data_IF_774446772294
#
_entry.id   IF_774446772294
#
_cell.length_a   1.000
_cell.length_b   1.000
_cell.length_c   1.000
_cell.angle_alpha   90.00
_cell.angle_beta   90.00
_cell.angle_gamma   90.00
#
_symmetry.space_group_name_H-M   'P 1'
#
loop_
_entity.id
_entity.type
_entity.pdbx_description
1 polymer ?
#
# COMPACT_ATOMS: atom_id res chain seq x y z
N UNK A 1 -33.41 -68.62 -15.26
CA UNK A 1 -33.94 -67.49 -16.17
C UNK A 1 -33.90 -66.38 -14.72
N UNK A 2 -33.72 -65.18 -15.54
CA UNK A 2 -33.86 -63.74 -14.77
C UNK A 2 -32.81 -63.29 -13.61
N UNK A 3 -32.21 -62.12 -13.77
CA UNK A 3 -32.35 -61.25 -14.85
C UNK A 3 -31.00 -60.15 -14.46
N UNK A 4 -30.15 -59.10 -14.92
CA UNK A 4 -29.54 -58.16 -15.13
C UNK A 4 -30.41 -56.87 -14.81
N UNK A 5 -29.85 -55.83 -14.24
CA UNK A 5 -29.96 -54.61 -14.71
C UNK A 5 -29.40 -53.93 -14.58
N UNK A 6 -28.61 -53.01 -15.39
CA UNK A 6 -27.14 -51.88 -15.66
C UNK A 6 -28.18 -50.21 -15.46
N UNK A 7 -27.69 -49.51 -15.30
CA UNK A 7 -28.02 -48.25 -16.09
C UNK A 7 -27.98 -47.37 -14.70
N UNK A 8 -27.09 -46.52 -14.32
CA UNK A 8 -26.83 -45.52 -15.01
C UNK A 8 -27.59 -44.14 -14.03
N UNK A 9 -27.16 -43.49 -13.61
CA UNK A 9 -27.32 -41.52 -13.66
C UNK A 9 -26.33 -40.93 -12.93
N UNK A 10 -25.29 -40.43 -13.50
CA UNK A 10 -24.67 -39.65 -13.65
C UNK A 10 -24.93 -38.25 -14.19
N UNK A 11 -25.25 -37.17 -12.91
CA UNK A 11 -24.99 -35.90 -13.15
C UNK A 11 -25.79 -34.78 -12.28
N UNK A 12 -25.68 -34.03 -12.29
CA UNK A 12 -25.48 -32.74 -11.32
C UNK A 12 -25.16 -32.89 -9.31
N UNK A 13 -24.07 -32.39 -9.31
CA UNK A 13 -23.70 -30.70 -9.70
C UNK A 13 -22.71 -30.18 -8.77
N UNK A 14 -21.89 -30.51 -9.97
CA UNK A 14 -20.54 -29.73 -9.46
C UNK A 14 -19.94 -29.07 -10.14
N UNK A 15 -21.24 -27.63 -10.80
CA UNK A 15 -20.85 -26.39 -11.32
C UNK A 15 -20.38 -25.14 -10.15
N UNK A 16 -19.53 -25.74 -9.21
CA UNK A 16 -18.68 -24.72 -8.88
C UNK A 16 -17.69 -24.16 -9.68
N UNK A 17 -17.43 -22.75 -9.98
CA UNK A 17 -16.98 -21.83 -11.10
C UNK A 17 -15.39 -21.85 -10.02
N UNK A 18 -14.59 -22.42 -11.14
CA UNK A 18 -13.34 -22.35 -10.54
C UNK A 18 -12.64 -21.49 -10.87
N UNK A 19 -13.27 -20.35 -10.31
CA UNK A 19 -12.35 -18.73 -10.54
C UNK A 19 -10.66 -19.22 -10.81
N UNK A 20 -10.00 -19.26 -11.56
CA UNK A 20 -8.57 -19.12 -12.44
C UNK A 20 -8.43 -18.44 -10.79
N UNK A 21 -6.84 -19.35 -10.13
CA UNK A 21 -6.89 -19.09 -8.79
C UNK A 21 -5.42 -18.55 -9.31
N UNK A 22 -5.35 -17.02 -8.73
CA UNK A 22 -3.99 -16.38 -8.84
C UNK A 22 -2.84 -16.26 -8.12
N UNK A 23 -1.65 -16.59 -8.64
CA UNK A 23 -0.48 -16.14 -7.16
C UNK A 23 -0.05 -14.73 -7.47
N UNK A 24 0.20 -14.39 -6.68
CA UNK A 24 0.31 -12.82 -6.43
C UNK A 24 2.01 -12.77 -5.91
N UNK A 25 2.66 -11.51 -6.51
CA UNK A 25 4.04 -12.09 -6.02
C UNK A 25 3.90 -10.08 -6.10
N UNK A 26 4.52 -9.39 -5.26
CA UNK A 26 4.37 -7.95 -4.93
C UNK A 26 6.08 -7.33 -4.63
N UNK A 27 6.60 -7.13 -5.42
CA UNK A 27 7.88 -6.41 -5.35
C UNK A 27 7.63 -4.38 -4.65
N UNK A 28 8.52 -4.26 -3.73
CA UNK A 28 8.27 -2.85 -2.34
C UNK A 28 9.86 -2.38 -2.22
N UNK A 29 9.39 -0.98 -2.24
CA UNK A 29 10.67 -0.51 -1.24
C UNK A 29 9.56 -0.56 -0.07
N UNK A 30 9.95 -1.55 1.24
CA UNK A 30 9.97 -1.74 1.90
C UNK A 30 9.14 -0.51 2.68
N UNK A 31 9.54 0.64 3.34
CA UNK A 31 8.97 1.58 3.88
C UNK A 31 8.53 2.93 3.12
N UNK A 32 8.32 2.57 2.08
CA UNK A 32 7.43 3.44 1.02
C UNK A 32 5.99 3.44 1.03
N UNK A 33 5.44 4.43 1.90
CA UNK A 33 3.96 4.26 1.64
C UNK A 33 3.01 4.62 0.24
N UNK A 34 3.50 4.41 -0.75
CA UNK A 34 2.66 4.04 -2.03
C UNK A 34 2.78 2.64 -2.05
N UNK A 35 3.60 2.07 -1.41
CA UNK A 35 3.80 0.60 -1.32
C UNK A 35 3.18 -0.27 -0.11
N UNK A 36 3.02 0.86 0.51
CA UNK A 36 1.73 0.32 1.80
C UNK A 36 0.55 0.23 1.30
N UNK A 37 0.02 1.64 0.20
CA UNK A 37 -1.18 0.97 -0.14
C UNK A 37 -1.74 -0.03 -0.88
N UNK A 38 -0.87 -0.36 -1.60
CA UNK A 38 -1.07 -2.09 -2.43
C UNK A 38 -0.67 -3.01 -1.39
N UNK A 39 0.10 -2.99 -0.32
CA UNK A 39 0.01 -4.15 0.59
C UNK A 39 -1.44 -3.75 1.90
N UNK A 40 -1.89 -2.88 1.97
CA UNK A 40 -3.02 -2.67 2.72
C UNK A 40 -4.81 -3.11 1.70
N UNK A 41 -4.48 -2.61 0.22
CA UNK A 41 -5.25 -3.47 -0.54
C UNK A 41 -5.38 -4.84 -0.76
N UNK A 42 -4.36 -5.52 -0.76
CA UNK A 42 -4.47 -7.20 -0.74
C UNK A 42 -4.69 -7.44 0.54
N UNK A 43 -3.99 -6.89 1.60
CA UNK A 43 -4.75 -7.38 3.36
C UNK A 43 -6.09 -7.09 3.35
N UNK A 44 -6.83 -6.46 3.02
CA UNK A 44 -7.93 -5.39 3.07
C UNK A 44 -9.08 -6.81 2.14
N UNK A 45 -8.47 -7.06 0.82
CA UNK A 45 -9.14 -8.28 0.91
C UNK A 45 -8.60 -9.44 0.60
N UNK A 46 -7.79 -9.74 2.06
CA UNK A 46 -7.20 -10.87 2.34
C UNK A 46 -6.49 -11.88 1.36
N UNK A 47 -6.07 -11.79 0.35
CA UNK A 47 -5.47 -12.17 -0.87
C UNK A 47 -3.91 -12.27 -0.40
N UNK A 48 -3.28 -13.70 0.09
CA UNK A 48 -2.17 -14.05 0.14
C UNK A 48 -1.26 -13.64 -0.89
N UNK A 49 -0.38 -13.04 -0.94
CA UNK A 49 0.67 -12.70 -1.52
C UNK A 49 2.50 -12.93 -1.14
N UNK A 50 3.09 -13.47 -1.95
CA UNK A 50 4.81 -12.97 -1.75
C UNK A 50 5.33 -11.51 -1.88
N UNK A 51 6.25 -10.71 -1.00
CA UNK A 51 6.51 -9.92 -1.14
C UNK A 51 7.87 -9.76 -1.44
N UNK A 52 8.23 -9.29 -2.18
CA UNK A 52 10.06 -8.66 -2.12
C UNK A 52 10.26 -7.42 -1.97
N UNK A 53 11.38 -7.46 -1.27
CA UNK A 53 11.30 -6.00 -0.93
C UNK A 53 13.07 -5.69 -1.28
N UNK A 54 13.47 -4.46 -1.70
CA UNK A 54 14.65 -3.76 -1.56
C UNK A 54 14.95 -2.72 -1.31
N UNK A 55 15.68 -2.15 -1.20
CA UNK A 55 16.13 -0.60 -0.48
C UNK A 55 15.76 0.73 -1.44
N UNK A 56 15.45 1.85 -0.99
CA UNK A 56 15.82 3.14 -1.96
C UNK A 56 16.66 3.23 -2.84
N UNK A 57 17.12 3.04 -3.83
CA UNK A 57 18.23 3.32 -5.05
C UNK A 57 18.46 1.63 -5.33
N UNK A 58 19.18 0.99 -4.66
CA UNK A 58 18.92 -0.62 -4.38
C UNK A 58 17.96 -1.58 -5.12
N UNK A 59 16.54 -1.16 -5.31
CA UNK A 59 15.60 -1.77 -5.92
C UNK A 59 15.56 -1.21 -7.69
N UNK A 60 16.19 -0.16 -7.74
CA UNK A 60 16.61 0.00 -9.33
C UNK A 60 17.27 -1.50 -10.57
N UNK A 61 18.36 -2.37 -9.62
CA UNK A 61 18.71 -3.46 -9.39
C UNK A 61 17.73 -4.86 -9.78
N UNK A 62 17.45 -5.13 -8.57
CA UNK A 62 16.05 -6.27 -8.59
C UNK A 62 14.95 -5.89 -9.30
N UNK A 63 14.79 -4.29 -9.90
CA UNK A 63 13.44 -4.64 -10.93
C UNK A 63 14.10 -4.51 -12.44
N UNK A 64 14.98 -4.46 -12.60
CA UNK A 64 15.93 -4.83 -14.10
C UNK A 64 14.95 -5.49 -14.98
N UNK A 65 14.57 -6.43 -14.65
CA UNK A 65 13.33 -7.70 -15.09
C UNK A 65 12.02 -7.01 -15.16
N UNK A 66 11.42 -6.09 -14.36
CA UNK A 66 10.18 -5.62 -13.93
C UNK A 66 10.07 -4.01 -13.79
N UNK A 67 9.72 -3.86 -15.38
CA UNK A 67 9.71 -2.82 -16.00
C UNK A 67 8.39 -2.07 -15.92
N UNK A 68 8.01 -0.76 -15.79
CA UNK A 68 6.81 -0.06 -16.02
C UNK A 68 6.55 0.26 -17.34
N UNK A 69 5.47 -0.18 -18.20
CA UNK A 69 5.59 -0.01 -19.77
C UNK A 69 5.97 1.86 -19.98
N UNK A 70 5.73 2.37 -18.93
CA UNK A 70 5.87 4.24 -19.25
C UNK A 70 6.65 4.38 -17.66
N UNK A 71 7.31 6.08 -18.31
CA UNK A 71 7.86 6.05 -17.54
C UNK A 71 7.22 7.41 -16.81
N UNK A 72 6.68 7.30 -15.30
CA UNK A 72 6.32 8.08 -14.58
C UNK A 72 7.11 9.25 -14.13
N UNK A 73 6.36 10.45 -14.14
CA UNK A 73 7.05 11.41 -12.85
C UNK A 73 6.85 11.27 -11.64
N UNK A 74 7.67 11.42 -10.75
CA UNK A 74 8.64 12.60 -11.26
C UNK A 74 10.00 11.98 -11.29
N UNK A 75 10.53 10.88 -11.28
CA UNK A 75 11.19 9.69 -10.86
C UNK A 75 12.28 9.83 -12.17
N UNK A 76 11.06 9.69 -13.20
CA UNK A 76 11.63 9.42 -14.75
C UNK A 76 12.16 8.35 -14.77
N UNK A 77 12.31 7.20 -13.82
CA UNK A 77 12.52 5.76 -14.48
C UNK A 77 11.33 5.29 -14.43
N UNK A 78 11.65 3.46 -15.30
CA UNK A 78 10.34 2.55 -15.41
C UNK A 78 10.74 1.28 -14.26
N UNK A 79 11.52 1.56 -13.08
CA UNK A 79 11.69 0.87 -12.05
C UNK A 79 11.00 1.43 -10.88
N UNK A 80 9.76 1.48 -11.18
CA UNK A 80 8.76 1.48 -9.96
C UNK A 80 8.00 0.90 -8.77
N UNK A 81 7.81 0.96 -7.88
CA UNK A 81 7.31 0.16 -6.70
C UNK A 81 5.97 0.92 -6.21
N UNK A 82 4.99 0.44 -5.97
CA UNK A 82 4.77 -0.97 -6.32
C UNK A 82 4.96 -1.49 -7.59
N UNK A 83 5.24 -3.16 -7.81
CA UNK A 83 4.59 -3.19 -8.91
C UNK A 83 3.91 -4.74 -8.45
N UNK A 84 3.05 -5.72 -9.36
CA UNK A 84 2.24 -6.46 -8.97
C UNK A 84 2.21 -7.17 -10.63
N UNK A 85 2.79 -8.50 -10.27
CA UNK A 85 2.22 -9.64 -11.08
C UNK A 85 1.09 -10.49 -10.12
N UNK A 86 0.59 -10.83 -11.18
CA UNK A 86 -0.45 -12.16 -10.45
C UNK A 86 -0.50 -13.07 -11.69
N UNK A 87 -0.21 -14.18 -11.61
CA UNK A 87 -0.26 -15.24 -12.53
C UNK A 87 -0.58 -16.46 -12.22
N UNK A 88 -1.74 -16.80 -13.41
CA UNK A 88 -2.38 -18.29 -12.90
C UNK A 88 -1.98 -19.65 -12.55
N UNK A 89 -2.56 -19.98 -11.40
CA UNK A 89 -1.81 -21.56 -11.19
C UNK A 89 -1.62 -22.18 -12.37
N UNK A 90 -0.29 -23.20 -12.48
CA UNK A 90 -0.57 -23.38 -13.78
C UNK A 90 -0.94 -25.03 -13.55
N UNK A 91 -1.91 -25.24 -12.56
CA UNK A 91 -2.98 -26.46 -12.76
C UNK A 91 -3.90 -26.56 -13.41
N UNK A 92 -4.53 -24.98 -14.01
CA UNK A 92 -5.72 -24.81 -14.55
C UNK A 92 -5.51 -24.39 -16.04
N UNK A 93 -4.68 -23.84 -16.30
CA UNK A 93 -4.28 -22.63 -17.11
C UNK A 93 -3.41 -23.33 -18.43
N UNK A 94 -4.43 -23.93 -19.84
CA UNK A 94 -4.33 -24.10 -20.91
C UNK A 94 -3.65 -22.75 -21.63
N UNK A 95 -2.26 -22.74 -21.88
CA UNK A 95 -1.56 -21.73 -22.79
C UNK A 95 -2.22 -20.30 -22.82
N UNK A 96 -2.74 -19.61 -22.35
CA UNK A 96 -3.67 -18.55 -22.51
C UNK A 96 -3.95 -17.39 -21.55
N UNK A 97 -3.69 -17.69 -20.55
CA UNK A 97 -4.34 -16.94 -19.01
C UNK A 97 -3.14 -15.99 -19.06
N UNK A 98 -3.37 -14.92 -19.38
CA UNK A 98 -1.98 -13.71 -19.67
C UNK A 98 -1.71 -13.22 -18.15
N UNK A 99 -0.72 -13.23 -17.82
CA UNK A 99 0.01 -12.47 -16.65
C UNK A 99 -0.81 -10.97 -16.31
N UNK A 100 -1.11 -10.59 -15.12
CA UNK A 100 -1.53 -9.46 -15.08
C UNK A 100 -0.15 -8.79 -14.31
N UNK A 101 -0.24 -7.35 -14.48
CA UNK A 101 1.05 -6.72 -14.78
C UNK A 101 0.81 -5.44 -14.13
N UNK A 102 0.70 -4.93 -12.57
CA UNK A 102 0.06 -3.35 -12.35
C UNK A 102 1.60 -2.78 -11.66
N UNK A 103 1.76 -1.35 -12.14
CA UNK A 103 2.95 -0.33 -11.82
C UNK A 103 2.54 0.71 -10.87
N UNK A 104 1.32 0.98 -10.49
CA UNK A 104 0.28 1.90 -9.96
C UNK A 104 0.09 1.34 -8.69
N UNK A 105 -0.03 1.92 -7.89
CA UNK A 105 -0.70 1.65 -6.39
C UNK A 105 -1.98 1.67 -6.34
N UNK A 106 -2.60 2.97 -7.25
CA UNK A 106 -4.16 2.95 -7.31
C UNK A 106 -4.30 1.86 -8.49
N UNK A 107 -3.95 1.50 -9.28
CA UNK A 107 -4.43 0.75 -10.34
C UNK A 107 -4.17 -0.86 -9.52
N UNK A 108 -3.59 -0.65 -8.81
CA UNK A 108 -3.08 -2.24 -7.95
C UNK A 108 -4.61 -2.32 -7.22
N UNK A 109 -5.29 -1.47 -6.72
CA UNK A 109 -6.48 -1.12 -5.32
C UNK A 109 -7.86 -1.52 -6.23
N UNK A 110 -7.60 -0.96 -7.29
CA UNK A 110 -8.87 -0.58 -8.66
C UNK A 110 -9.45 -2.33 -8.67
N UNK A 111 -8.10 -3.21 -8.72
CA UNK A 111 -8.30 -4.66 -9.78
C UNK A 111 -8.42 -5.27 -8.51
N UNK A 112 -7.97 -4.90 -7.33
CA UNK A 112 -8.68 -6.11 -6.55
C UNK A 112 -9.87 -5.96 -5.72
N UNK A 113 -10.27 -4.54 -6.07
CA UNK A 113 -11.36 -4.12 -5.55
C UNK A 113 -12.71 -4.93 -6.58
N UNK A 114 -12.12 -4.84 -8.00
CA UNK A 114 -13.21 -5.06 -9.14
C UNK A 114 -12.85 -6.78 -8.93
N UNK A 115 -11.97 -7.29 -8.52
CA UNK A 115 -12.08 -8.96 -8.55
C UNK A 115 -12.50 -9.55 -6.92
N UNK A 116 -12.59 -9.20 -5.89
CA UNK A 116 -12.25 -9.68 -4.62
C UNK A 116 -13.40 -8.61 -3.76
N UNK A 117 -13.73 -7.76 -4.34
CA UNK A 117 -14.91 -7.23 -3.32
C UNK A 117 -16.54 -7.94 -3.13
N UNK A 118 -17.09 -7.93 -2.29
CA UNK A 118 -18.29 -8.14 -1.99
C UNK A 118 -19.44 -7.76 -2.89
N UNK A 119 -20.26 -8.30 -3.25
CA UNK A 119 -21.17 -8.27 -4.41
C UNK A 119 -22.13 -7.25 -3.62
N UNK A 120 -22.84 -6.32 -4.58
CA UNK A 120 -23.77 -5.19 -3.96
C UNK A 120 -24.64 -6.11 -2.82
N UNK A 121 -24.80 -5.59 -1.63
CA UNK A 121 -26.02 -6.22 -0.57
C UNK A 121 -27.20 -6.13 -1.71
N UNK A 122 -27.54 -7.14 -2.40
CA UNK A 122 -29.10 -7.58 -2.38
C UNK A 122 -30.04 -6.80 -0.77
N UNK A 123 -31.17 -6.13 -0.78
CA UNK A 123 -31.97 -5.90 0.16
C UNK A 123 -32.27 -6.96 1.41
N UNK A 124 -31.36 -7.50 2.36
CA UNK A 124 -31.72 -8.30 3.41
C UNK A 124 -30.42 -8.91 4.16
N UNK A 125 -30.17 -9.28 4.98
CA UNK A 125 -30.52 -8.66 5.99
C UNK A 125 -29.47 -8.49 6.88
N UNK A 126 -29.88 -7.84 8.09
CA UNK A 126 -28.85 -7.98 9.29
C UNK A 126 -28.84 -9.22 10.24
N UNK A 127 -27.52 -10.02 10.44
CA UNK A 127 -27.23 -10.43 11.52
C UNK A 127 -25.80 -11.14 11.21
N UNK A 128 -25.06 -11.14 12.16
CA UNK A 128 -24.46 -11.90 12.45
C UNK A 128 -22.77 -11.90 11.48
N UNK A 129 -21.52 -11.32 12.14
CA UNK A 129 -20.01 -11.54 12.48
C UNK A 129 -20.18 -12.89 11.58
N UNK A 130 -19.60 -13.29 10.16
CA UNK A 130 -18.90 -14.38 9.97
C UNK A 130 -17.69 -14.11 8.86
N UNK A 131 -16.49 -14.36 9.79
CA UNK A 131 -15.61 -14.13 9.11
C UNK A 131 -15.05 -14.47 7.09
N UNK A 132 -16.38 -15.17 6.34
CA UNK A 132 -16.24 -15.25 5.31
C UNK A 132 -16.40 -14.18 4.50
N UNK A 133 -17.58 -13.14 4.78
CA UNK A 133 -17.52 -12.51 3.56
C UNK A 133 -16.51 -11.34 3.16
N UNK A 134 -16.26 -11.03 1.97
CA UNK A 134 -15.08 -10.21 1.39
C UNK A 134 -15.43 -8.92 1.98
N UNK A 135 -14.80 -8.44 1.36
CA UNK A 135 -14.91 -6.35 2.03
C UNK A 135 -15.44 -5.82 1.66
N UNK A 136 -16.46 -4.93 1.60
CA UNK A 136 -17.32 -4.09 1.01
C UNK A 136 -15.88 -3.02 -0.64
N UNK A 137 -16.87 -2.99 -1.57
CA UNK A 137 -16.00 -2.10 -2.35
C UNK A 137 -15.31 -1.11 -2.61
N UNK A 138 -13.89 -0.95 -2.23
CA UNK A 138 -13.25 0.64 -2.34
C UNK A 138 -13.43 1.65 -2.88
N UNK A 139 -14.12 1.31 -3.99
CA UNK A 139 -13.81 2.42 -5.66
C UNK A 139 -15.53 2.59 -5.67
N UNK A 140 -16.71 1.77 -5.02
CA UNK A 140 -18.02 2.17 -5.01
C UNK A 140 -18.32 1.62 -6.46
N UNK A 141 -19.81 1.05 -6.68
CA UNK A 141 -20.24 0.97 -8.44
C UNK A 141 -21.10 1.98 -8.98
N UNK A 142 -21.03 3.10 -8.06
CA UNK A 142 -21.37 4.37 -8.41
C UNK A 142 -20.37 4.99 -9.52
N UNK A 143 -21.01 5.69 -10.89
CA UNK A 143 -19.51 5.88 -11.44
C UNK A 143 -19.40 7.39 -10.88
N UNK A 144 -19.96 8.15 -10.37
CA UNK A 144 -19.82 9.67 -10.00
C UNK A 144 -19.56 9.27 -8.49
N UNK A 145 -18.94 8.65 -7.66
CA UNK A 145 -18.65 8.65 -6.38
C UNK A 145 -17.23 7.86 -6.63
N UNK A 146 -17.54 7.02 -7.80
CA UNK A 146 -15.93 6.09 -7.99
C UNK A 146 -14.87 7.43 -8.45
N UNK A 147 -15.31 8.25 -9.63
CA UNK A 147 -14.66 9.40 -9.87
C UNK A 147 -14.39 10.29 -8.69
N UNK A 148 -15.01 10.42 -7.53
CA UNK A 148 -14.53 10.97 -6.70
C UNK A 148 -13.53 10.76 -5.87
N UNK A 149 -13.92 9.71 -5.65
CA UNK A 149 -12.35 8.64 -5.14
C UNK A 149 -11.26 8.76 -5.41
N UNK A 150 -11.26 8.31 -6.95
CA UNK A 150 -10.20 8.66 -7.73
C UNK A 150 -9.53 10.15 -8.11
N UNK A 151 -10.34 11.14 -7.92
CA UNK A 151 -9.88 12.37 -8.02
C UNK A 151 -9.10 13.14 -6.46
N UNK A 152 -9.84 12.33 -5.54
CA UNK A 152 -8.81 12.09 -3.94
C UNK A 152 -7.75 11.84 -4.07
N UNK A 153 -7.37 10.36 -4.44
CA UNK A 153 -6.36 9.59 -4.60
C UNK A 153 -5.38 10.32 -5.45
N UNK A 154 -6.21 11.04 -6.88
CA UNK A 154 -4.57 11.99 -7.28
C UNK A 154 -4.57 12.78 -7.03
N UNK A 155 -4.94 13.58 -5.62
CA UNK A 155 -4.78 14.69 -5.18
C UNK A 155 -4.05 14.44 -4.21
N UNK A 156 -4.38 13.14 -3.20
CA UNK A 156 -3.13 12.93 -2.27
C UNK A 156 -1.91 12.45 -3.28
N UNK A 157 -1.53 11.91 -4.14
CA UNK A 157 -0.71 11.20 -4.66
C UNK A 157 0.00 12.33 -5.33
N UNK A 158 0.06 13.45 -5.36
CA UNK A 158 0.15 15.02 -6.08
C UNK A 158 0.95 15.87 -4.45
N UNK A 159 -0.13 16.07 -3.61
CA UNK A 159 -0.27 17.31 -3.31
C UNK A 159 0.62 16.40 -1.48
N UNK A 160 0.48 15.11 -0.99
CA UNK A 160 0.91 14.47 0.41
C UNK A 160 1.65 13.86 -0.32
N UNK A 161 1.74 12.33 -0.51
CA UNK A 161 2.74 11.70 -0.81
C UNK A 161 4.40 12.22 -1.03
N UNK A 162 4.61 13.37 -2.20
CA UNK A 162 5.50 13.45 -2.61
C UNK A 162 6.35 14.77 -1.37
N UNK A 163 5.64 15.33 -0.71
CA UNK A 163 5.52 16.54 0.32
C UNK A 163 6.17 15.70 1.94
N UNK A 164 5.10 14.64 2.12
CA UNK A 164 5.87 14.00 3.17
C UNK A 164 7.27 13.09 2.82
N UNK A 165 7.36 12.62 1.75
CA UNK A 165 8.67 12.24 1.11
C UNK A 165 9.75 13.15 1.51
N UNK A 166 9.75 14.00 0.70
CA UNK A 166 10.29 15.15 0.85
C UNK A 166 10.88 15.73 2.38
N UNK A 167 10.04 15.88 3.25
CA UNK A 167 10.05 16.07 4.56
C UNK A 167 10.50 14.66 5.51
N UNK A 168 9.81 13.64 5.16
CA UNK A 168 10.92 12.05 5.92
C UNK A 168 12.24 12.34 5.41
N UNK A 169 12.81 11.77 4.09
CA UNK A 169 14.10 12.15 3.63
C UNK A 169 15.09 13.03 3.83
N UNK A 170 14.28 14.24 4.46
CA UNK A 170 15.15 15.79 4.75
C UNK A 170 15.69 15.25 6.43
N UNK A 171 14.75 14.79 7.35
CA UNK A 171 14.60 14.48 8.98
C UNK A 171 15.53 13.41 8.66
N UNK A 172 15.41 11.99 8.30
CA UNK A 172 15.73 11.06 8.57
C UNK A 172 17.49 10.72 7.54
N UNK A 173 17.61 11.44 6.46
CA UNK A 173 19.20 11.19 5.86
C UNK A 173 19.69 12.63 6.40
N UNK A 174 19.10 13.77 6.40
CA UNK A 174 20.05 14.70 6.35
C UNK A 174 20.52 15.18 7.99
N UNK A 175 19.63 15.08 8.48
CA UNK A 175 19.52 15.98 10.17
C UNK A 175 19.32 14.63 11.29
N UNK A 176 18.51 13.58 11.58
CA UNK A 176 18.51 12.66 12.32
C UNK A 176 20.31 11.90 12.55
N UNK A 177 20.46 11.46 13.67
CA UNK A 177 21.76 10.49 13.91
C UNK A 177 21.77 9.76 11.92
N UNK A 178 22.89 9.72 11.83
CA UNK A 178 23.00 8.43 10.73
C UNK A 178 22.96 7.16 11.10
N UNK A 179 22.72 6.94 12.28
CA UNK A 179 22.29 5.34 12.79
C UNK A 179 20.61 5.46 12.57
N UNK A 180 19.49 6.12 12.80
CA UNK A 180 18.23 6.07 12.07
C UNK A 180 18.32 6.09 10.88
N UNK A 181 18.96 6.68 9.34
CA UNK A 181 19.37 6.45 8.07
C UNK A 181 19.51 4.88 8.01
N UNK A 182 20.47 4.47 8.78
CA UNK A 182 20.88 3.08 8.30
C UNK A 182 20.34 2.33 9.16
N UNK A 183 19.34 1.94 10.08
CA UNK A 183 18.44 1.28 10.61
C UNK A 183 17.13 1.16 9.75
N UNK A 184 17.13 1.70 8.84
CA UNK A 184 16.09 1.73 7.25
C UNK A 184 16.31 -0.10 6.85
N UNK A 185 17.78 -0.10 6.65
CA UNK A 185 18.42 -1.40 5.94
C UNK A 185 18.02 -2.67 6.64
N UNK A 186 17.76 -2.77 7.99
CA UNK A 186 17.24 -3.09 9.45
C UNK A 186 16.35 -4.25 9.46
N UNK A 187 15.91 -4.53 10.53
CA UNK A 187 14.35 -5.11 10.88
C UNK A 187 14.09 -5.61 10.04
N UNK A 188 13.88 -6.59 8.81
CA UNK A 188 14.28 -7.33 8.23
C UNK A 188 13.32 -6.61 6.71
N UNK A 189 13.36 -5.13 6.70
CA UNK A 189 13.55 -4.37 5.59
C UNK A 189 13.79 -5.08 4.27
N UNK A 190 14.81 -5.48 4.19
CA UNK A 190 15.39 -6.25 3.36
C UNK A 190 16.16 -7.26 3.56
N UNK A 191 16.87 -7.87 2.47
CA UNK A 191 17.46 -9.15 2.81
C UNK A 191 19.22 -8.29 3.45
N UNK A 192 19.95 -9.50 3.72
CA UNK A 192 21.60 -9.41 4.69
C UNK A 192 22.35 -8.37 3.78
N UNK A 193 22.79 -8.90 2.41
CA UNK A 193 23.22 -8.37 1.74
C UNK A 193 22.86 -6.57 1.21
N UNK A 194 21.91 -6.74 0.90
CA UNK A 194 21.30 -5.36 1.09
C UNK A 194 21.16 -4.01 2.06
N UNK A 195 20.63 -4.94 3.35
CA UNK A 195 21.51 -4.30 4.50
C UNK A 195 22.50 -3.94 4.87
N UNK A 196 23.62 -4.70 4.22
CA UNK A 196 24.53 -4.62 4.94
C UNK A 196 25.65 -3.41 3.85
N UNK A 197 24.73 -3.20 2.45
CA UNK A 197 24.88 -2.59 1.03
C UNK A 197 24.80 -1.13 1.70
N UNK A 198 23.61 -0.99 1.81
CA UNK A 198 22.34 0.25 2.54
C UNK A 198 23.80 0.68 4.18
N UNK A 199 24.08 -0.44 4.78
CA UNK A 199 24.98 -0.04 5.90
C UNK A 199 26.29 0.83 5.66
N UNK A 200 26.87 0.03 4.30
CA UNK A 200 28.34 0.89 4.50
C UNK A 200 28.21 1.45 3.78
N UNK A 201 27.48 1.78 2.64
CA UNK A 201 27.29 2.96 1.75
C UNK A 201 26.96 3.39 1.78
N UNK A 202 26.01 3.79 3.13
CA UNK A 202 24.68 4.73 3.69
C UNK A 202 25.18 5.86 2.79
N UNK A 203 26.34 6.85 3.35
CA UNK A 203 26.56 8.21 2.51
C UNK A 203 26.50 8.58 1.40
N UNK A 204 26.72 7.83 0.61
CA UNK A 204 26.82 7.34 -0.88
C UNK A 204 25.38 7.42 -1.44
N UNK A 205 24.49 6.06 -1.04
CA UNK A 205 23.32 6.10 -1.15
C UNK A 205 22.22 7.06 -0.80
N UNK A 206 22.31 7.49 0.67
CA UNK A 206 21.57 8.30 0.88
C UNK A 206 21.88 9.81 0.25
N UNK A 207 22.87 10.39 -0.59
CA UNK A 207 23.08 11.42 -1.08
C UNK A 207 22.59 11.25 -3.12
N UNK A 208 22.24 9.75 -3.28
CA UNK A 208 21.87 10.23 -4.58
C UNK A 208 20.30 9.90 -3.92
N UNK A 209 19.68 9.48 -3.39
CA UNK A 209 18.37 9.59 -3.02
C UNK A 209 17.87 11.01 -3.04
N UNK A 210 18.79 12.06 -1.87
CA UNK A 210 18.34 13.21 -1.66
C UNK A 210 18.59 14.05 -2.97
N UNK A 211 19.72 13.58 -3.62
CA UNK A 211 19.49 14.25 -4.98
C UNK A 211 18.67 13.99 -5.97
N UNK A 212 18.27 12.99 -6.10
CA UNK A 212 17.56 12.37 -7.46
C UNK A 212 15.89 13.04 -6.48
N UNK A 213 15.71 13.26 -5.46
CA UNK A 213 14.30 13.72 -5.19
C UNK A 213 14.56 15.53 -4.80
N UNK A 214 15.79 15.36 -5.23
CA UNK A 214 15.60 17.33 -4.65
C UNK A 214 15.68 17.80 -3.40
N UNK A 215 15.85 17.05 -2.42
CA UNK A 215 15.54 17.45 -1.34
C UNK A 215 16.90 18.14 -0.51
N UNK A 216 16.49 19.43 0.21
CA UNK A 216 17.06 20.45 1.35
C UNK A 216 16.26 20.92 1.62
N UNK A 217 16.61 21.42 2.52
CA UNK A 217 15.64 22.13 4.21
C UNK A 217 15.08 23.27 3.26
N UNK A 218 15.30 23.96 1.93
CA UNK A 218 14.56 25.10 1.56
C UNK A 218 13.14 24.17 0.52
N UNK A 219 13.08 23.32 0.53
CA UNK A 219 12.34 22.10 0.12
C UNK A 219 11.59 21.26 0.68
N UNK A 220 11.99 20.74 2.22
CA UNK A 220 11.60 20.49 3.24
C UNK A 220 10.72 21.45 4.15
N UNK A 221 10.75 22.85 3.84
CA UNK A 221 10.02 23.71 4.74
C UNK A 221 8.98 24.15 3.80
N UNK A 222 9.29 24.46 2.59
CA UNK A 222 7.78 24.18 1.69
C UNK A 222 7.17 23.02 1.80
N UNK A 223 7.34 21.91 1.56
CA UNK A 223 6.76 20.62 2.08
C UNK A 223 5.98 20.29 3.13
N UNK A 224 6.53 21.29 4.13
CA UNK A 224 5.87 21.32 5.43
C UNK A 224 4.59 22.56 5.39
N UNK A 225 4.86 23.56 4.96
CA UNK A 225 3.53 24.12 4.87
C UNK A 225 2.83 23.62 3.97
N UNK A 226 2.88 22.86 2.37
CA UNK A 226 2.17 22.48 2.00
C UNK A 226 1.01 21.41 2.83
N UNK A 227 1.78 20.45 3.66
CA UNK A 227 0.93 19.34 4.34
C UNK A 227 0.04 20.24 5.33
N UNK A 228 0.53 21.09 5.98
CA UNK A 228 -0.35 21.88 6.80
C UNK A 228 -1.52 22.32 6.25
N UNK A 229 -1.71 22.84 5.17
CA UNK A 229 -2.36 23.35 4.25
C UNK A 229 -3.40 22.35 3.94
N UNK A 230 -3.00 21.33 3.63
CA UNK A 230 -3.58 20.24 2.93
C UNK A 230 -4.17 19.42 4.11
N UNK A 231 -3.75 19.12 4.74
CA UNK A 231 -4.53 18.62 6.35
C UNK A 231 -5.29 19.49 6.78
N UNK A 232 -5.42 20.60 6.91
CA UNK A 232 -6.60 21.52 7.26
C UNK A 232 -7.68 21.78 6.51
N UNK A 233 -7.39 21.63 5.31
CA UNK A 233 -8.43 21.58 3.37
C UNK A 233 -8.64 20.08 4.18
N UNK A 234 -8.07 19.10 4.47
CA UNK A 234 -8.50 17.61 4.74
C UNK A 234 -9.55 17.44 5.65
N UNK A 235 -9.60 18.03 6.83
CA UNK A 235 -9.98 18.42 8.11
C UNK A 235 -11.19 18.82 7.80
N UNK A 236 -11.11 20.44 6.99
CA UNK A 236 -12.36 21.21 7.07
C UNK A 236 -13.81 20.00 6.00
N UNK A 237 -13.04 19.01 5.00
CA UNK A 237 -14.00 18.66 4.55
C UNK A 237 -14.41 17.09 5.26
N UNK A 238 -13.55 16.23 6.22
CA UNK A 238 -14.21 15.51 6.77
C UNK A 238 -15.30 15.76 8.07
N UNK A 239 -14.85 17.13 9.02
CA UNK A 239 -15.85 18.05 9.83
C UNK A 239 -17.16 18.20 8.93
N UNK A 240 -17.28 18.66 7.54
CA UNK A 240 -18.22 19.24 6.75
C UNK A 240 -19.56 17.94 6.42
N UNK A 241 -18.90 16.74 6.73
CA UNK A 241 -19.89 15.10 6.37
C UNK A 241 -20.67 14.81 7.35
N UNK A 242 -21.64 14.42 6.96
CA UNK A 242 -22.21 13.64 7.89
C UNK A 242 -22.20 13.15 9.02
N UNK A 243 -23.44 13.30 10.19
CA UNK A 243 -23.10 12.85 11.27
C UNK A 243 -22.76 11.38 11.24
N UNK A 244 -21.81 10.94 12.29
CA UNK A 244 -21.28 9.23 12.17
C UNK A 244 -19.67 9.37 12.29
N UNK A 245 -19.09 8.38 11.93
CA UNK A 245 -17.50 7.89 11.35
C UNK A 245 -17.36 8.76 10.03
N UNK A 246 -16.32 9.91 10.36
CA UNK A 246 -16.03 10.69 9.14
C UNK A 246 -15.27 10.09 8.41
N UNK A 247 -15.26 9.31 7.04
CA UNK A 247 -14.91 9.13 6.27
C UNK A 247 -14.69 10.33 4.51
N UNK A 248 -13.71 10.46 3.92
CA UNK A 248 -13.75 11.31 2.87
C UNK A 248 -14.72 10.99 1.72
N UNK A 249 -15.43 10.33 1.51
CA UNK A 249 -16.78 10.11 0.75
C UNK A 249 -17.86 8.82 1.26
N UNK A 250 -18.86 9.85 1.69
CA UNK A 250 -20.13 9.12 1.62
C UNK A 250 -19.79 8.29 3.42
N UNK A 251 -20.11 7.06 3.85
CA UNK A 251 -20.69 6.89 5.11
C UNK A 251 -19.63 5.47 5.26
N UNK A 252 -18.85 4.88 4.11
CA UNK A 252 -18.05 3.99 4.50
C UNK A 252 -15.87 4.16 4.34
N UNK A 253 -15.73 3.59 4.05
CA UNK A 253 -14.01 3.20 4.32
C UNK A 253 -14.29 3.17 2.60
N UNK A 254 -13.20 4.28 2.21
CA UNK A 254 -13.01 4.01 0.78
C UNK A 254 -11.29 3.70 0.45
N UNK A 255 -11.55 3.69 -1.27
CA UNK A 255 -9.31 4.02 -1.24
C UNK A 255 -9.37 5.37 -1.30
N UNK A 256 -10.11 6.09 -1.05
CA UNK A 256 -9.66 7.81 -0.58
C UNK A 256 -9.06 7.75 0.60
N UNK A 257 -10.01 7.33 1.62
CA UNK A 257 -9.38 6.87 3.21
C UNK A 257 -8.08 6.36 3.43
N UNK A 258 -7.96 4.99 2.47
CA UNK A 258 -6.92 4.40 2.29
C UNK A 258 -5.72 5.02 1.84
N UNK A 259 -5.64 5.72 1.36
CA UNK A 259 -4.80 6.54 0.39
C UNK A 259 -4.58 7.77 0.96
N UNK A 260 -5.06 8.22 1.75
CA UNK A 260 -5.09 9.04 2.93
C UNK A 260 -3.72 8.66 3.79
N UNK A 261 -4.80 7.38 4.45
CA UNK A 261 -3.93 6.90 5.16
C UNK A 261 -2.43 6.73 5.26
N UNK A 262 -2.21 5.50 4.17
CA UNK A 262 -0.99 5.23 3.48
C UNK A 262 -0.30 6.65 3.26
N UNK A 263 -0.66 7.28 2.41
CA UNK A 263 0.05 8.56 2.15
C UNK A 263 0.73 9.78 3.33
N UNK A 264 0.18 9.59 4.22
CA UNK A 264 0.11 10.40 5.15
C UNK A 264 0.28 9.87 6.95
N UNK A 265 0.43 8.33 6.28
CA UNK A 265 0.98 7.95 7.69
C UNK A 265 2.24 8.02 8.30
N UNK A 266 3.46 8.25 7.69
CA UNK A 266 4.59 8.59 7.83
C UNK A 266 4.72 9.90 8.45
N UNK A 267 4.25 11.08 8.45
CA UNK A 267 3.92 12.27 8.53
C UNK A 267 3.15 12.24 9.89
N UNK A 268 2.50 11.48 10.60
CA UNK A 268 1.95 11.54 11.64
C UNK A 268 1.97 10.15 12.75
N UNK A 269 3.40 9.97 12.53
CA UNK A 269 4.38 8.85 12.98
C UNK A 269 3.79 7.32 12.93
N UNK A 270 2.89 6.82 11.81
CA UNK A 270 2.65 5.50 11.86
C UNK A 270 3.86 4.72 11.79
N UNK A 271 3.46 3.86 12.78
CA UNK A 271 4.71 2.83 12.95
C UNK A 271 4.62 1.14 12.76
N UNK A 272 5.14 0.18 12.95
CA UNK A 272 4.59 -1.30 12.77
C UNK A 272 3.42 -1.80 13.71
N UNK A 273 3.93 -0.73 15.19
CA UNK A 273 2.96 -1.33 16.12
C UNK A 273 1.71 -0.93 15.85
N UNK A 274 1.06 0.12 15.00
CA UNK A 274 0.06 0.62 14.44
C UNK A 274 -0.44 -0.33 13.07
N UNK A 275 0.32 -1.06 12.72
CA UNK A 275 0.37 -2.03 11.62
C UNK A 275 0.81 -1.71 10.64
N UNK A 276 1.69 -0.92 10.19
CA UNK A 276 2.64 -0.04 9.21
C UNK A 276 3.62 -1.46 8.49
N UNK A 277 3.04 -1.81 7.35
CA UNK A 277 3.60 -3.16 6.44
C UNK A 277 4.91 -3.42 6.82
N UNK A 278 6.11 -2.20 7.25
CA UNK A 278 7.45 -2.14 7.10
C UNK A 278 7.70 -1.60 8.71
N UNK A 279 8.93 -1.99 9.15
CA UNK A 279 9.75 -0.91 10.18
C UNK A 279 10.10 0.50 9.44
N UNK A 280 9.72 1.37 10.31
CA UNK A 280 10.02 2.29 10.17
C UNK A 280 10.64 2.77 11.50
N UNK A 281 11.50 3.81 11.00
CA UNK A 281 12.59 4.45 12.24
C UNK A 281 11.21 4.98 13.73
N UNK A 282 10.83 4.72 14.35
CA UNK A 282 10.19 5.33 15.86
C UNK A 282 10.51 6.67 15.64
N UNK A 283 9.64 7.99 16.31
CA UNK A 283 8.95 9.80 16.20
C UNK A 283 9.92 9.38 17.37
N UNK A 284 9.86 9.36 18.38
CA UNK A 284 11.43 9.47 19.44
C UNK A 284 12.87 9.53 19.08
N UNK A 285 13.20 9.26 18.06
CA UNK A 285 14.53 9.33 17.33
C UNK A 285 14.89 10.09 16.49
N UNK A 286 13.91 10.83 16.13
CA UNK A 286 13.84 11.97 15.55
C UNK A 286 13.92 12.99 16.36
N UNK A 287 14.85 14.27 15.49
CA UNK A 287 14.58 15.60 16.34
C UNK A 287 13.32 16.00 16.90
N UNK A 288 13.60 17.07 18.03
CA UNK A 288 12.19 17.56 18.48
C UNK A 288 11.42 18.30 17.61
N UNK A 289 12.36 19.55 16.68
CA UNK A 289 11.18 20.07 15.94
C UNK A 289 10.14 18.92 15.12
N UNK A 290 10.53 17.51 14.51
CA UNK A 290 10.33 17.10 13.84
C UNK A 290 8.67 16.18 14.33
N UNK A 291 9.32 15.72 15.61
CA UNK A 291 7.94 14.90 16.98
C UNK A 291 6.82 16.35 17.42
N UNK A 292 7.20 17.89 16.90
CA UNK A 292 6.85 18.82 16.97
C UNK A 292 5.75 19.11 16.02
N UNK A 293 6.74 18.42 15.20
CA UNK A 293 5.43 18.85 13.39
C UNK A 293 5.10 17.48 13.22
N UNK A 294 5.07 16.28 13.70
CA UNK A 294 4.43 15.08 13.80
C UNK A 294 2.80 15.44 14.86
N UNK A 295 3.11 15.85 15.99
CA UNK A 295 2.22 15.59 16.65
C UNK A 295 1.28 16.95 16.81
N UNK A 296 1.50 18.16 15.55
CA UNK A 296 1.42 19.22 15.32
C UNK A 296 -0.18 18.64 13.73
N UNK A 297 0.07 17.75 13.42
CA UNK A 297 -0.48 16.78 12.14
C UNK A 297 -1.28 15.99 12.71
N UNK A 298 -0.91 15.12 14.03
CA UNK A 298 -1.67 14.75 14.52
C UNK A 298 -3.12 14.87 15.37
N UNK A 299 -2.88 16.49 15.95
CA UNK A 299 -3.88 17.11 16.61
C UNK A 299 -5.32 17.39 15.48
N UNK A 300 -4.82 17.66 14.21
CA UNK A 300 -6.31 18.14 12.83
C UNK A 300 -7.21 16.85 12.92
N UNK A 301 -8.16 16.73 12.50
CA UNK A 301 -9.21 16.02 12.35
C UNK A 301 -8.20 15.15 11.45
N UNK A 302 -7.76 15.63 10.23
CA UNK A 302 -7.06 14.68 9.50
C UNK A 302 -6.27 13.92 9.62
N UNK A 303 -5.15 14.14 10.59
CA UNK A 303 -4.24 13.40 11.31
C UNK A 303 -5.05 12.46 12.32
N UNK A 304 -5.73 12.30 12.82
CA UNK A 304 -6.57 11.64 13.87
C UNK A 304 -7.18 10.39 13.15
N UNK A 305 -7.99 10.99 11.46
CA UNK A 305 -8.49 10.07 10.89
C UNK A 305 -7.66 8.71 10.25
N UNK A 306 -6.26 9.54 10.19
CA UNK A 306 -5.46 8.87 9.31
C UNK A 306 -4.80 7.82 10.46
N UNK A 307 -4.71 8.43 11.76
CA UNK A 307 -4.55 7.11 13.02
C UNK A 307 -5.58 6.39 13.13
N UNK A 308 -7.26 6.71 13.01
CA UNK A 308 -8.83 6.01 12.95
C UNK A 308 -8.56 4.63 11.79
N UNK A 309 -7.42 5.57 10.84
CA UNK A 309 -7.72 4.24 9.70
C UNK A 309 -7.26 3.05 9.94
N UNK A 310 -6.16 3.20 10.37
CA UNK A 310 -5.06 2.06 10.87
C UNK A 310 -5.46 1.16 12.29
N UNK A 311 -5.84 2.09 12.83
CA UNK A 311 -6.64 1.33 13.80
C UNK A 311 -8.16 0.36 13.94
N UNK A 312 -8.87 0.97 12.74
CA UNK A 312 -10.03 0.38 12.42
C UNK A 312 -9.83 -0.65 10.94
N UNK A 313 -8.93 -0.27 9.77
CA UNK A 313 -9.12 -0.95 8.73
C UNK A 313 -7.83 -1.62 8.12
N UNK A 314 -6.64 -0.89 8.78
CA UNK A 314 -5.26 -1.75 8.45
C UNK A 314 -5.63 -3.38 8.57
N UNK A 315 -6.36 -3.41 9.68
CA UNK A 315 -6.00 -5.32 10.18
C UNK A 315 -4.90 -6.20 10.18
N UNK A 316 -4.54 -7.17 9.98
CA UNK A 316 -3.29 -8.07 10.01
C UNK A 316 -3.17 -8.41 8.42
N UNK A 317 -2.19 -8.63 7.73
CA UNK A 317 -1.35 -9.46 6.65
C UNK A 317 -2.22 -10.45 6.51
N UNK A 318 -2.94 -10.71 4.78
CA UNK A 318 -3.11 -11.91 4.44
C UNK A 318 -2.20 -12.82 5.09
N UNK A 319 -2.98 -13.95 5.66
CA UNK A 319 -3.06 -15.21 6.36
C UNK A 319 -2.14 -15.84 4.69
N UNK A 320 -1.38 -16.80 5.14
CA UNK A 320 -0.77 -17.22 3.69
C UNK A 320 0.58 -16.54 2.94
N UNK A 321 0.27 -15.16 3.09
CA UNK A 321 1.58 -14.20 2.54
C UNK A 321 2.83 -14.49 3.12
N UNK A 322 3.62 -14.39 2.32
CA UNK A 322 5.14 -14.73 2.99
C UNK A 322 5.88 -13.71 1.98
N UNK A 323 7.50 -13.19 2.40
CA UNK A 323 8.65 -12.77 1.81
C UNK A 323 9.16 -13.87 0.60
N UNK A 324 9.63 -13.12 -0.14
CA UNK A 324 10.56 -13.84 -1.40
C UNK A 324 11.42 -14.84 -0.37
N UNK A 325 12.10 -15.71 -1.38
CA UNK A 325 13.28 -16.53 -0.44
C UNK A 325 14.38 -15.94 -2.08
N UNK A 326 15.38 -14.88 -1.23
CA UNK A 326 16.39 -14.44 -2.12
C UNK A 326 17.61 -14.44 -1.82
N UNK A 327 18.69 -15.24 -2.52
CA UNK A 327 20.16 -15.80 -2.18
C UNK A 327 20.10 -14.30 -2.06
N UNK A 328 20.82 -14.23 -0.95
CA UNK A 328 21.51 -13.07 -0.08
C UNK A 328 21.16 -11.33 -0.40
N UNK A 329 19.65 -11.52 -0.38
CA UNK A 329 18.96 -10.08 -0.96
C UNK A 329 18.58 -9.46 -2.28
N UNK A 330 19.22 -10.19 -3.64
CA UNK A 330 19.26 -9.95 -4.57
C UNK A 330 18.10 -10.74 -4.98
N UNK A 331 16.95 -10.17 -6.11
CA UNK A 331 15.89 -11.16 -6.71
C UNK A 331 16.23 -11.14 -7.97
#
# INVERSE_FOLDING_TARGET
MTGVIKDRDQSQDQGQNKQTQLNFSLRTIGISHYNEKARWALDYYRIPYVEHRSMPVLHMISMFKYRASSRPSPTNTRFVTPYLSAVPDSSAAGDLANEVKLNDSTAIAEFLSDQYAAPPKSKQSDSSSSSSCPPPNLYSNDAATKAKILALEERFGKMIGPHVRIYVYNEVLLHSPKSVGKAMGQHDNVGRLQAWIWTVFFGLLSWLLVKSLHISDKSAARSKEILRREFEHISRVLESGPPGPAYLVGNQFTAADLTLASLGGAAVGIGREDGYGAWVPQLTNARPEAQAFCEELRQTTAGKHILECYKLHRGEKAAGSSYGFSFFGLW
#
